data_IF_170909113209
#
_entry.id   IF_170909113209
#
_cell.length_a   1.000
_cell.length_b   1.000
_cell.length_c   1.000
_cell.angle_alpha   90.00
_cell.angle_beta   90.00
_cell.angle_gamma   90.00
#
_symmetry.space_group_name_H-M   'P 1'
#
loop_
_entity.id
_entity.type
_entity.pdbx_description
1 polymer ?
#
# COMPACT_ATOMS: atom_id res chain seq x y z
N UNK A 1 21.87 -1.10 20.46
CA UNK A 1 20.94 0.15 20.76
C UNK A 1 21.55 1.31 21.24
N UNK A 2 22.33 1.22 22.18
CA UNK A 2 22.91 2.51 22.74
C UNK A 2 24.11 2.85 21.62
N UNK A 3 24.93 2.41 20.98
CA UNK A 3 25.70 2.68 19.52
C UNK A 3 25.09 3.75 18.81
N UNK A 4 23.19 3.71 18.78
CA UNK A 4 22.90 4.30 17.65
C UNK A 4 21.91 5.28 18.74
N UNK A 5 22.11 5.57 20.32
CA UNK A 5 21.61 6.75 20.78
C UNK A 5 19.76 5.82 21.45
N UNK A 6 19.70 4.68 21.20
CA UNK A 6 18.66 4.23 21.44
C UNK A 6 18.40 3.73 22.81
N UNK A 7 17.84 4.32 23.54
CA UNK A 7 17.64 3.49 25.26
C UNK A 7 15.88 2.84 24.95
N UNK A 8 15.82 1.66 25.17
CA UNK A 8 15.19 0.33 25.13
C UNK A 8 14.69 0.53 26.53
N UNK A 9 12.94 1.09 26.11
CA UNK A 9 11.78 0.89 27.40
C UNK A 9 11.75 -0.31 27.23
N UNK A 10 11.48 -0.86 28.32
CA UNK A 10 10.83 -2.64 28.27
C UNK A 10 9.29 -2.19 29.55
N UNK A 11 8.63 -3.34 28.82
CA UNK A 11 7.60 -3.08 29.67
C UNK A 11 7.57 -4.30 30.57
N UNK A 12 6.82 -4.16 32.16
CA UNK A 12 6.44 -6.17 32.61
C UNK A 12 5.90 -6.78 31.88
N UNK A 13 6.16 -7.61 32.44
CA UNK A 13 5.17 -8.70 31.99
C UNK A 13 3.99 -8.74 31.93
N UNK A 14 2.62 -9.46 30.97
CA UNK A 14 1.58 -9.43 32.13
C UNK A 14 0.92 -7.48 32.18
N UNK A 15 1.70 -6.62 31.95
CA UNK A 15 1.02 -5.06 31.88
C UNK A 15 0.68 -4.51 30.80
N UNK A 16 -0.36 -4.88 29.74
CA UNK A 16 -0.57 -4.16 28.56
C UNK A 16 -1.11 -2.78 28.16
N UNK A 17 -0.87 -1.93 29.45
CA UNK A 17 -1.44 -0.52 29.86
C UNK A 17 -0.59 0.50 29.36
N UNK A 18 0.53 0.17 29.76
CA UNK A 18 2.31 0.55 28.73
C UNK A 18 2.44 0.72 27.68
N UNK A 19 2.02 -0.35 26.81
CA UNK A 19 1.85 0.03 25.00
C UNK A 19 0.48 0.20 24.40
N UNK A 20 -0.74 1.08 25.66
CA UNK A 20 -1.97 0.84 25.24
C UNK A 20 -2.18 1.54 23.49
N UNK A 21 -1.19 2.40 23.49
CA UNK A 21 -1.04 3.39 22.21
C UNK A 21 -0.77 2.40 21.38
N UNK A 22 0.41 1.60 21.48
CA UNK A 22 0.39 0.15 19.94
C UNK A 22 -0.59 -0.50 19.81
N UNK A 23 -1.02 -1.07 21.13
CA UNK A 23 -2.28 -2.09 21.25
C UNK A 23 -3.56 -1.66 20.05
N UNK A 24 -3.89 -0.20 20.12
CA UNK A 24 -5.08 0.15 19.87
C UNK A 24 -4.37 0.19 18.54
N UNK A 25 -3.14 1.17 17.64
CA UNK A 25 -2.90 1.21 16.32
C UNK A 25 -3.23 -0.24 15.87
N UNK A 26 -2.44 -1.11 16.80
CA UNK A 26 -3.14 -2.64 15.86
C UNK A 26 -3.50 -3.29 15.97
N UNK A 27 -4.67 -2.99 16.55
CA UNK A 27 -5.73 -3.62 16.43
C UNK A 27 -6.59 -2.76 14.85
N UNK A 28 -6.16 -1.37 15.03
CA UNK A 28 -6.76 -0.83 13.94
C UNK A 28 -6.28 -1.23 12.51
N UNK A 29 -5.01 -1.70 12.96
CA UNK A 29 -3.93 -2.02 11.24
C UNK A 29 -4.48 -4.12 11.24
N UNK A 30 -4.95 -4.17 12.15
CA UNK A 30 -5.25 -5.78 12.04
C UNK A 30 -6.95 -5.90 11.52
N UNK A 31 -7.60 -4.57 11.61
CA UNK A 31 -9.06 -5.34 11.22
C UNK A 31 -9.10 -4.70 9.80
N UNK A 32 -8.07 -3.69 9.49
CA UNK A 32 -8.09 -3.12 8.00
C UNK A 32 -7.49 -4.77 6.94
N UNK A 33 -7.01 -5.23 7.40
CA UNK A 33 -5.87 -6.28 6.74
C UNK A 33 -6.61 -7.67 6.82
N UNK A 34 -7.32 -7.62 7.80
CA UNK A 34 -9.12 -9.14 7.68
C UNK A 34 -9.96 -8.34 6.40
N UNK A 35 -10.29 -7.21 6.51
CA UNK A 35 -11.47 -6.80 5.15
C UNK A 35 -10.39 -6.71 3.94
N UNK A 36 -9.24 -6.60 3.97
CA UNK A 36 -8.45 -6.71 2.83
C UNK A 36 -8.31 -8.18 2.30
N UNK A 37 -7.55 -8.83 2.96
CA UNK A 37 -7.29 -9.96 2.82
C UNK A 37 -8.52 -11.41 2.27
N UNK A 38 -9.80 -11.46 3.28
CA UNK A 38 -10.67 -11.74 2.79
C UNK A 38 -10.10 -13.07 2.93
N UNK A 39 -10.99 -14.16 2.41
CA UNK A 39 -10.56 -15.87 3.08
C UNK A 39 -9.05 -15.78 3.18
N UNK A 40 -8.35 -15.51 1.97
CA UNK A 40 -7.05 -16.15 1.65
C UNK A 40 -5.82 -15.22 2.50
N UNK A 41 -5.69 -15.80 3.79
CA UNK A 41 -4.88 -15.28 5.18
C UNK A 41 -3.40 -15.59 4.83
N UNK A 42 -2.80 -15.93 3.86
CA UNK A 42 -1.33 -16.16 3.23
C UNK A 42 -0.67 -14.64 2.64
N UNK A 43 -1.33 -14.12 1.87
CA UNK A 43 -1.17 -13.00 1.31
C UNK A 43 -0.81 -11.75 1.94
N UNK A 44 -0.90 -11.43 3.31
CA UNK A 44 -1.69 -10.59 4.34
C UNK A 44 0.20 -9.39 4.24
N UNK A 45 1.02 -9.72 3.77
CA UNK A 45 2.21 -9.27 3.61
C UNK A 45 2.08 -8.34 2.37
N UNK A 46 1.62 -8.78 1.31
CA UNK A 46 1.48 -8.20 -0.16
C UNK A 46 0.68 -6.75 0.19
N UNK A 47 -0.44 -7.15 1.11
CA UNK A 47 -1.87 -5.84 1.42
C UNK A 47 -0.96 -5.08 2.83
N UNK A 48 -0.38 -5.48 3.84
CA UNK A 48 0.26 -4.52 4.29
C UNK A 48 0.48 -3.46 4.21
N UNK A 49 1.02 -2.72 2.98
CA UNK A 49 1.42 -1.21 2.63
C UNK A 49 0.21 -0.51 2.27
N UNK A 50 -0.86 -1.41 1.33
CA UNK A 50 -2.23 -0.77 1.12
C UNK A 50 -2.73 -0.68 2.65
N UNK A 51 -2.60 -1.64 3.34
CA UNK A 51 -3.50 -0.84 4.89
C UNK A 51 -2.94 -0.04 6.13
N UNK A 52 -1.38 -0.07 5.85
CA UNK A 52 -0.43 1.14 6.02
C UNK A 52 -1.11 2.22 5.46
N UNK A 53 -1.49 2.50 4.61
CA UNK A 53 -1.33 3.63 3.73
C UNK A 53 -2.78 4.03 3.70
N UNK A 54 -3.85 3.32 4.15
CA UNK A 54 -5.15 3.60 4.74
C UNK A 54 -5.44 3.95 5.83
N UNK A 55 -4.83 3.31 7.24
CA UNK A 55 -4.52 3.83 8.51
C UNK A 55 -4.08 4.85 8.56
N UNK A 56 -2.98 5.28 7.95
CA UNK A 56 -2.36 6.86 7.55
C UNK A 56 -2.71 7.97 6.94
N UNK A 57 -3.64 7.57 5.92
CA UNK A 57 -4.50 8.60 5.70
C UNK A 57 -6.08 8.67 5.83
N UNK A 58 -6.48 8.11 6.50
CA UNK A 58 -7.95 7.76 7.40
C UNK A 58 -7.71 8.95 8.74
N UNK A 59 -8.99 9.88 8.65
CA UNK A 59 -9.41 11.02 9.81
C UNK A 59 -9.82 9.95 10.99
N UNK A 60 -8.87 10.18 12.20
CA UNK A 60 -8.85 10.20 13.37
C UNK A 60 -9.46 11.00 13.91
N UNK A 61 -10.66 11.01 14.64
CA UNK A 61 -11.34 12.15 15.45
C UNK A 61 -11.02 11.93 16.76
N UNK A 62 -10.38 10.62 17.61
CA UNK A 62 -9.61 11.40 18.93
C UNK A 62 -8.40 12.72 18.73
N UNK A 63 -7.57 12.07 17.73
CA UNK A 63 -6.24 13.18 17.19
C UNK A 63 -6.99 14.24 15.97
N UNK A 64 -8.38 14.31 16.32
CA UNK A 64 -8.54 15.73 14.79
C UNK A 64 -8.09 15.90 13.70
N UNK A 65 -7.05 14.65 12.79
CA UNK A 65 -6.91 14.66 11.83
C UNK A 65 -6.04 13.59 11.86
N UNK A 66 -5.33 13.20 10.33
CA UNK A 66 -5.11 11.99 9.73
C UNK A 66 -3.06 11.87 10.51
N UNK A 67 -3.02 10.45 10.96
CA UNK A 67 -1.43 10.15 11.31
C UNK A 67 -0.83 10.64 10.17
N UNK A 68 -0.51 10.88 9.01
CA UNK A 68 0.01 11.81 8.13
C UNK A 68 0.02 12.57 8.61
N UNK A 69 -0.83 13.69 8.65
CA UNK A 69 -0.90 15.01 8.37
C UNK A 69 -0.10 15.50 10.15
N UNK A 70 -0.09 14.98 11.23
CA UNK A 70 0.52 14.66 12.20
C UNK A 70 2.44 14.87 12.13
N UNK A 71 2.64 13.73 11.17
CA UNK A 71 3.92 13.19 10.85
C UNK A 71 4.30 14.41 10.30
N UNK A 72 4.32 14.56 8.98
CA UNK A 72 4.65 15.48 7.51
C UNK A 72 4.09 17.14 7.89
N UNK A 73 2.62 17.20 8.42
CA UNK A 73 2.27 18.64 8.65
C UNK A 73 1.40 19.12 7.30
N UNK A 74 1.44 18.66 6.44
CA UNK A 74 0.44 18.77 5.41
C UNK A 74 -0.47 17.96 5.13
N UNK A 75 -1.49 17.97 4.41
CA UNK A 75 -3.01 17.24 4.37
C UNK A 75 -1.94 16.12 2.87
N UNK A 76 -2.76 15.12 3.03
CA UNK A 76 -2.04 13.82 1.89
C UNK A 76 -2.70 14.22 0.92
N UNK A 77 -2.28 14.41 -0.18
CA UNK A 77 -2.74 14.10 -1.38
C UNK A 77 -2.45 12.75 -2.02
N UNK A 78 -3.77 12.59 -2.84
CA UNK A 78 -3.09 10.79 -3.22
C UNK A 78 -1.95 11.13 -3.45
N UNK A 79 -1.64 9.57 -3.06
CA UNK A 79 -0.16 9.08 -3.26
C UNK A 79 0.48 9.11 -4.60
N UNK A 80 1.66 9.60 -4.83
CA UNK A 80 2.22 9.79 -6.06
C UNK A 80 2.22 8.17 -6.57
N UNK A 81 2.22 7.06 -5.60
CA UNK A 81 2.32 5.82 -5.97
C UNK A 81 1.05 5.95 -7.17
N UNK A 82 -0.17 5.66 -6.23
CA UNK A 82 -1.45 5.39 -6.41
C UNK A 82 -1.72 6.09 -8.23
N UNK A 83 -0.92 7.51 -7.67
CA UNK A 83 -1.15 7.96 -9.18
C UNK A 83 -0.22 7.91 -10.18
N UNK A 84 1.04 7.30 -10.07
CA UNK A 84 2.01 6.43 -10.43
C UNK A 84 1.77 5.41 -11.42
N UNK A 85 1.09 4.63 -10.23
CA UNK A 85 0.36 2.90 -10.51
C UNK A 85 -1.12 3.03 -12.06
N UNK A 86 -1.93 4.35 -11.34
CA UNK A 86 -3.01 4.72 -12.09
C UNK A 86 -2.63 5.21 -13.45
N UNK A 87 -1.24 6.27 -13.80
CA UNK A 87 -0.80 6.42 -14.96
C UNK A 87 -0.36 5.17 -16.14
N UNK A 88 0.19 4.63 -15.18
CA UNK A 88 1.08 3.29 -15.48
C UNK A 88 -0.04 2.37 -16.44
N UNK A 89 -1.21 2.37 -15.18
CA UNK A 89 -2.48 1.10 -15.88
C UNK A 89 -2.71 2.20 -17.31
N UNK A 90 -3.04 3.09 -16.81
CA UNK A 90 -3.22 3.83 -17.92
C UNK A 90 -2.84 3.97 -19.35
N UNK A 91 -1.63 4.19 -19.38
CA UNK A 91 -0.41 4.08 -20.22
C UNK A 91 -0.72 2.32 -21.09
N UNK A 92 -0.53 1.47 -19.98
CA UNK A 92 -0.59 0.23 -20.76
C UNK A 92 -1.99 -0.19 -21.78
N UNK A 93 -2.89 0.51 -20.71
CA UNK A 93 -4.54 0.82 -21.43
C UNK A 93 -4.58 1.28 -23.02
N UNK A 94 -3.60 2.47 -23.00
CA UNK A 94 -3.63 3.45 -23.96
C UNK A 94 -2.40 2.55 -25.11
N UNK A 95 -2.66 1.58 -25.46
CA UNK A 95 -2.01 0.51 -26.35
C UNK A 95 -1.93 0.93 -27.83
N UNK A 96 -0.71 1.49 -28.21
CA UNK A 96 -0.17 2.17 -29.14
C UNK A 96 -0.79 1.27 -30.22
N UNK A 97 -2.02 1.85 -31.05
CA UNK A 97 -2.90 1.01 -32.48
C UNK A 97 -1.89 1.06 -33.29
N UNK A 98 -0.73 1.64 -33.95
CA UNK A 98 0.13 1.43 -34.35
C UNK A 98 0.92 0.13 -34.41
N UNK A 99 1.34 0.55 -33.52
CA UNK A 99 2.15 -1.01 -32.63
C UNK A 99 1.65 -2.01 -32.97
N UNK A 100 0.53 -2.00 -32.08
CA UNK A 100 -0.69 -3.66 -31.78
C UNK A 100 -0.55 -4.07 -33.99
N UNK A 101 -0.88 -2.51 -34.43
CA UNK A 101 -1.14 -2.85 -36.15
C UNK A 101 -0.40 -3.74 -36.56
N UNK A 102 1.38 -3.27 -36.41
CA UNK A 102 1.83 -3.65 -37.09
C UNK A 102 2.68 -4.71 -36.54
N UNK A 103 2.59 -5.05 -35.20
CA UNK A 103 2.69 -6.35 -34.96
C UNK A 103 1.86 -7.49 -35.12
N UNK A 104 0.25 -7.01 -35.47
CA UNK A 104 -0.33 -8.20 -36.09
C UNK A 104 0.01 -8.41 -37.51
N UNK A 105 0.59 -7.57 -38.36
CA UNK A 105 0.63 -7.59 -39.45
C UNK A 105 1.75 -8.21 -39.62
N UNK A 106 2.68 -8.45 -38.79
CA UNK A 106 4.09 -9.23 -38.76
C UNK A 106 3.31 -10.75 -38.36
N UNK A 107 2.33 -11.43 -37.36
CA UNK A 107 2.39 -12.66 -36.91
C UNK A 107 1.47 -12.98 -38.33
N UNK A 108 0.49 -12.27 -39.25
CA UNK A 108 -0.50 -12.78 -39.97
C UNK A 108 1.08 -13.38 -41.50
N UNK A 109 2.07 -12.30 -41.68
CA UNK A 109 3.47 -12.84 -42.30
C UNK A 109 3.87 -13.79 -42.16
N UNK A 110 4.29 -14.42 -41.21
CA UNK A 110 4.75 -15.27 -40.42
C UNK A 110 3.80 -16.48 -40.80
N UNK A 111 2.94 -16.71 -40.32
CA UNK A 111 1.71 -17.89 -40.87
C UNK A 111 1.95 -18.05 -42.21
N UNK A 112 1.62 -16.48 -42.96
CA UNK A 112 1.50 -17.09 -44.64
C UNK A 112 3.46 -17.37 -45.26
N UNK A 113 4.27 -17.48 -44.46
CA UNK A 113 5.20 -18.04 -44.82
C UNK A 113 5.61 -19.60 -44.58
N UNK A 114 4.94 -19.97 -43.89
CA UNK A 114 5.00 -20.90 -43.53
C UNK A 114 4.18 -22.08 -43.85
N UNK A 115 3.30 -21.68 -44.89
CA UNK A 115 2.65 -22.57 -46.09
C UNK A 115 3.54 -22.37 -47.46
#
# INVERSE_FOLDING_TARGET
MRKYGVNHRLSTAYHPQTSGQVDVTNRGLKRILERTIGQNRASWSDKLDDALWAFRTAYKTPIGCTPYKLVYGKACYLPIELEHKAYWALKQTNFDMSVASDHRKIQLNELNELR
#
